data_IF_922445256406
#
_entry.id   IF_922445256406
#
_cell.length_a   1.000
_cell.length_b   1.000
_cell.length_c   1.000
_cell.angle_alpha   90.00
_cell.angle_beta   90.00
_cell.angle_gamma   90.00
#
_symmetry.space_group_name_H-M   'P 1'
#
loop_
_entity.id
_entity.type
_entity.pdbx_description
1 polymer ?
#
# COMPACT_ATOMS: atom_id res chain seq x y z
N UNK A 1 15.62 10.91 -1.47
CA UNK A 1 15.19 10.18 -2.62
C UNK A 1 16.00 9.07 -3.09
N UNK A 2 17.33 9.29 -2.98
CA UNK A 2 18.43 8.37 -3.27
C UNK A 2 18.68 6.81 -2.49
N UNK A 3 18.28 7.40 -1.03
CA UNK A 3 18.27 6.25 -0.45
C UNK A 3 16.66 5.49 -0.66
N UNK A 4 15.81 5.83 -1.25
CA UNK A 4 15.00 4.96 -1.61
C UNK A 4 15.41 3.55 -2.75
N UNK A 5 15.69 4.36 -4.09
CA UNK A 5 16.54 3.42 -5.12
C UNK A 5 16.82 2.53 -4.27
N UNK A 6 18.50 2.80 -3.59
CA UNK A 6 18.57 1.45 -2.62
C UNK A 6 17.76 0.35 -1.63
N UNK A 7 17.15 1.04 -1.20
CA UNK A 7 15.99 0.20 -0.14
C UNK A 7 15.44 -0.85 -1.52
N UNK A 8 14.53 -0.20 -2.75
CA UNK A 8 14.03 -0.65 -3.64
C UNK A 8 15.21 -2.07 -4.45
N UNK A 9 16.52 -2.02 -4.78
CA UNK A 9 17.33 -2.58 -5.20
C UNK A 9 17.20 -3.28 -4.16
N UNK A 10 17.40 -3.66 -2.61
CA UNK A 10 17.12 -4.37 -1.85
C UNK A 10 15.92 -5.24 -1.45
N UNK A 11 14.81 -4.87 -1.86
CA UNK A 11 12.95 -5.13 -1.58
C UNK A 11 12.93 -6.55 -3.11
N UNK A 12 13.50 -5.63 -3.93
CA UNK A 12 12.57 -6.12 -5.26
C UNK A 12 12.87 -7.61 -5.65
N UNK A 13 14.46 -8.18 -5.42
CA UNK A 13 14.87 -9.38 -5.39
C UNK A 13 14.31 -10.26 -5.07
N UNK A 14 14.02 -10.34 -3.37
CA UNK A 14 13.11 -10.60 -2.51
C UNK A 14 12.18 -11.26 -2.71
N UNK A 15 11.31 -10.52 -3.63
CA UNK A 15 9.96 -10.06 -4.03
C UNK A 15 9.72 -11.31 -4.96
N UNK A 16 10.81 -10.96 -6.10
CA UNK A 16 10.65 -11.70 -7.43
C UNK A 16 11.23 -12.99 -7.50
N UNK A 17 12.04 -13.38 -6.13
CA UNK A 17 11.92 -14.80 -5.86
C UNK A 17 10.57 -15.73 -5.69
N UNK A 18 9.85 -15.31 -5.26
CA UNK A 18 8.40 -16.29 -5.01
C UNK A 18 7.40 -15.45 -6.03
N UNK A 19 7.05 -14.25 -6.61
CA UNK A 19 6.82 -13.62 -7.90
C UNK A 19 7.46 -12.76 -9.28
N UNK A 20 7.25 -13.81 -10.08
CA UNK A 20 7.17 -13.31 -11.36
C UNK A 20 6.68 -12.43 -12.41
N UNK A 21 5.49 -12.46 -11.69
CA UNK A 21 4.56 -11.60 -12.50
C UNK A 21 4.78 -10.38 -12.63
N UNK A 22 3.40 -9.03 -13.32
CA UNK A 22 4.03 -7.86 -13.05
C UNK A 22 2.39 -7.22 -12.89
N UNK A 23 2.31 -7.07 -11.45
CA UNK A 23 0.72 -6.44 -11.44
C UNK A 23 0.54 -5.36 -12.14
N UNK A 24 -1.10 -5.37 -12.09
CA UNK A 24 -1.31 -4.08 -12.91
C UNK A 24 -2.18 -3.06 -11.58
N UNK A 25 -2.59 -3.71 -10.52
CA UNK A 25 -3.54 -2.95 -9.79
C UNK A 25 -2.55 -3.28 -8.64
N UNK A 26 -2.33 -1.83 -7.86
CA UNK A 26 -2.18 -2.04 -6.42
C UNK A 26 -3.36 -1.61 -5.57
N UNK A 27 -3.26 -2.68 -4.54
CA UNK A 27 -4.49 -1.97 -3.57
C UNK A 27 -4.37 -1.89 -2.04
N UNK A 28 -4.05 -1.03 -1.36
CA UNK A 28 -4.26 -0.80 -0.12
C UNK A 28 -5.67 -1.08 0.48
N UNK A 29 -5.74 -2.42 1.41
CA UNK A 29 -6.76 -2.90 1.97
C UNK A 29 -7.10 -1.71 3.55
N UNK A 30 -8.02 -1.13 3.50
CA UNK A 30 -8.15 -0.62 4.56
C UNK A 30 -8.72 -1.36 6.01
N UNK A 31 -8.92 -0.94 7.10
CA UNK A 31 -9.97 -1.25 8.06
C UNK A 31 -11.01 -1.38 7.60
N UNK A 32 -12.09 -2.72 7.83
CA UNK A 32 -13.19 -3.26 7.56
C UNK A 32 -13.19 -3.94 6.36
N UNK A 33 -11.94 -3.97 5.25
CA UNK A 33 -12.02 -4.34 3.50
C UNK A 33 -11.19 -5.65 3.53
N UNK A 34 -11.00 -6.41 4.68
CA UNK A 34 -10.00 -7.28 4.81
C UNK A 34 -11.23 -8.92 4.16
N UNK A 35 -12.13 -8.73 3.90
CA UNK A 35 -12.87 -9.45 2.87
C UNK A 35 -12.76 -9.30 1.86
N UNK A 36 -11.95 -8.15 0.98
CA UNK A 36 -12.23 -8.01 -0.13
C UNK A 36 -10.84 -8.83 -0.50
N UNK A 37 -9.90 -9.36 0.46
CA UNK A 37 -8.89 -10.22 0.11
C UNK A 37 -9.24 -11.50 0.05
N UNK A 38 -10.70 -12.07 0.40
CA UNK A 38 -11.62 -13.50 -0.49
C UNK A 38 -11.81 -13.36 -1.54
N UNK A 39 -11.85 -12.10 -2.09
CA UNK A 39 -12.58 -12.00 -3.37
C UNK A 39 -11.10 -12.22 -4.37
N UNK A 40 -9.63 -12.26 -3.27
CA UNK A 40 -8.28 -12.57 -4.61
C UNK A 40 -7.96 -13.61 -4.81
N UNK A 41 -7.96 -14.43 -6.24
CA UNK A 41 -7.32 -15.69 -6.02
C UNK A 41 -5.66 -15.23 -6.44
N UNK A 42 -5.14 -15.69 -4.90
CA UNK A 42 -3.54 -15.24 -4.43
C UNK A 42 -3.06 -16.52 -5.03
N UNK A 43 -1.53 -16.29 -5.45
CA UNK A 43 -0.80 -16.81 -6.19
C UNK A 43 0.60 -16.58 -5.04
N UNK A 44 0.37 -15.80 -4.58
CA UNK A 44 1.60 -15.59 -3.63
C UNK A 44 1.23 -14.74 -2.65
N UNK A 45 1.15 -14.79 -1.18
CA UNK A 45 1.54 -13.89 0.06
C UNK A 45 3.07 -14.06 0.80
N UNK A 46 3.16 -12.95 0.56
CA UNK A 46 4.71 -12.34 1.66
C UNK A 46 3.85 -11.65 2.95
N UNK A 47 5.00 -12.18 3.72
CA UNK A 47 4.77 -11.07 5.13
C UNK A 47 5.43 -10.01 5.43
N UNK A 48 4.95 -9.22 5.64
CA UNK A 48 6.21 -7.53 6.01
C UNK A 48 7.67 -7.92 6.36
N UNK A 49 7.54 -8.69 7.37
CA UNK A 49 8.83 -8.94 8.26
C UNK A 49 9.69 -9.65 7.22
N UNK A 50 8.91 -10.29 6.37
CA UNK A 50 10.59 -10.75 4.90
C UNK A 50 10.81 -10.16 4.11
N UNK A 51 10.00 -8.88 3.74
CA UNK A 51 10.56 -7.94 3.11
C UNK A 51 11.19 -6.41 3.43
N UNK A 52 12.88 -7.00 3.11
CA UNK A 52 13.53 -5.70 3.29
C UNK A 52 12.73 -4.02 3.74
N UNK A 53 12.89 -3.21 4.15
CA UNK A 53 12.56 -1.81 4.54
C UNK A 53 11.28 -1.67 4.82
N UNK A 54 10.15 -2.84 4.73
CA UNK A 54 8.77 -2.81 5.25
C UNK A 54 8.98 -2.48 7.01
N UNK A 55 7.97 -2.02 7.13
CA UNK A 55 7.77 -1.79 8.96
C UNK A 55 6.50 -2.63 9.08
N UNK A 56 7.37 -3.24 10.46
CA UNK A 56 5.66 -4.17 10.86
C UNK A 56 4.13 -3.40 11.74
N UNK A 57 3.30 -3.54 11.12
CA UNK A 57 2.12 -3.25 11.86
C UNK A 57 1.84 -3.27 13.19
N UNK A 58 2.15 -2.86 14.23
CA UNK A 58 1.33 -3.36 15.66
C UNK A 58 0.27 -3.29 16.05
N UNK A 59 -0.55 -3.14 15.02
CA UNK A 59 -1.90 -2.85 15.54
C UNK A 59 -2.73 -4.54 14.99
N UNK A 60 -3.16 -4.98 15.87
CA UNK A 60 -3.72 -6.63 15.73
C UNK A 60 -5.11 -6.60 14.69
N UNK A 61 -5.47 -6.11 14.17
CA UNK A 61 -6.20 -6.35 12.77
C UNK A 61 -5.42 -6.21 11.51
N UNK A 62 -4.15 -5.68 11.63
CA UNK A 62 -3.29 -6.06 10.27
C UNK A 62 -2.19 -7.39 10.32
N UNK A 63 -2.72 -8.14 9.62
CA UNK A 63 -2.41 -9.32 9.24
C UNK A 63 -1.15 -9.13 8.55
N UNK A 64 -0.38 -7.94 8.31
CA UNK A 64 0.95 -7.75 7.63
C UNK A 64 1.52 -8.69 6.46
N UNK A 65 0.66 -8.82 5.23
CA UNK A 65 0.90 -9.03 4.26
C UNK A 65 0.92 -8.34 2.81
N UNK A 66 1.74 -8.62 2.08
CA UNK A 66 1.65 -8.09 0.54
C UNK A 66 1.10 -9.84 -0.27
N UNK A 67 0.55 -9.41 -0.39
CA UNK A 67 -0.71 -10.94 -1.44
C UNK A 67 -0.47 -10.54 -2.86
N UNK A 68 0.10 -11.11 -3.57
CA UNK A 68 0.13 -11.25 -5.23
C UNK A 68 -0.96 -12.03 -5.88
N UNK A 69 -1.80 -12.02 -6.98
CA UNK A 69 -2.81 -12.58 -7.07
C UNK A 69 -3.97 -12.20 -8.46
N UNK A 70 -5.09 -12.23 -8.41
CA UNK A 70 -5.92 -12.01 -9.95
C UNK A 70 -7.33 -11.88 -9.18
N UNK A 71 -7.74 -11.00 -9.57
CA UNK A 71 -9.50 -10.23 -9.20
C UNK A 71 -10.30 -10.17 -10.18
N UNK A 72 -10.59 -11.43 -10.83
CA UNK A 72 -11.57 -11.59 -12.18
C UNK A 72 -10.41 -11.17 -13.48
N UNK A 73 -9.13 -12.70 -13.21
CA UNK A 73 -8.17 -12.44 -14.29
C UNK A 73 -7.00 -11.18 -14.32
N UNK A 74 -7.32 -9.73 -13.77
CA UNK A 74 -6.69 -8.96 -13.27
C UNK A 74 -5.72 -9.07 -12.46
N UNK A 75 -3.90 -9.61 -13.40
CA UNK A 75 -3.09 -9.30 -12.05
C UNK A 75 -3.09 -8.03 -11.14
N UNK A 76 -2.82 -8.12 -10.09
CA UNK A 76 -2.88 -7.24 -8.83
C UNK A 76 -1.90 -7.50 -7.20
N UNK A 77 -1.44 -6.52 -7.18
CA UNK A 77 -0.62 -6.61 -5.36
C UNK A 77 -1.86 -5.72 -4.56
N UNK A 78 -1.97 -6.26 -3.34
CA UNK A 78 -2.23 -6.00 -2.22
C UNK A 78 -1.90 -6.04 -1.47
N UNK A 79 -2.23 -4.81 -0.58
CA UNK A 79 -1.63 -4.99 1.18
C UNK A 79 -2.72 -4.92 2.05
N UNK A 80 -2.60 -6.34 2.85
CA UNK A 80 -3.36 -6.83 3.40
C UNK A 80 -2.94 -6.18 5.18
N UNK A 81 -3.34 -5.04 5.52
CA UNK A 81 -3.15 -4.04 6.61
C UNK A 81 -2.00 -2.72 6.13
N UNK A 82 -2.28 -1.75 7.02
CA UNK A 82 -1.42 -0.47 6.07
C UNK A 82 -0.67 0.09 7.35
N UNK A 83 0.13 1.10 7.31
CA UNK A 83 0.83 1.64 8.15
C UNK A 83 0.20 3.30 8.20
N UNK A 84 0.58 3.66 10.00
CA UNK A 84 -0.04 4.94 10.18
C UNK A 84 1.04 5.89 10.99
N UNK A 85 0.58 6.64 10.82
CA UNK A 85 1.26 7.97 11.43
C UNK A 85 1.52 7.70 13.04
N UNK A 86 0.40 7.96 13.61
CA UNK A 86 0.20 7.39 14.86
C UNK A 86 0.82 6.63 15.42
N UNK A 87 1.53 5.40 14.43
CA UNK A 87 2.21 4.26 15.22
C UNK A 87 3.71 4.48 15.09
N UNK A 88 4.07 5.87 14.90
CA UNK A 88 5.88 6.46 15.51
C UNK A 88 6.26 6.31 13.88
N UNK A 89 5.92 5.86 12.62
CA UNK A 89 6.23 5.58 11.44
C UNK A 89 6.58 7.21 10.98
N UNK A 90 7.95 7.37 9.93
CA UNK A 90 8.17 8.38 9.12
C UNK A 90 7.07 8.36 8.04
N UNK A 91 6.68 9.48 7.09
CA UNK A 91 5.94 9.48 5.86
C UNK A 91 6.82 8.82 5.02
N UNK A 92 7.74 8.49 5.03
CA UNK A 92 8.37 7.44 3.72
C UNK A 92 8.34 6.01 3.89
N UNK A 93 8.92 5.95 5.41
CA UNK A 93 8.19 4.24 5.39
C UNK A 93 7.01 3.85 4.66
N UNK A 94 5.67 4.67 5.61
CA UNK A 94 4.01 4.77 5.71
C UNK A 94 4.08 3.98 3.86
N UNK A 95 4.51 4.80 3.19
CA UNK A 95 4.80 5.36 1.76
C UNK A 95 5.37 4.42 0.57
N UNK A 96 6.38 3.75 1.68
CA UNK A 96 7.49 2.98 0.98
C UNK A 96 6.78 1.66 -0.15
N UNK A 97 6.26 0.66 0.78
CA UNK A 97 5.41 -0.06 -0.10
C UNK A 97 4.51 0.38 -1.33
N UNK A 98 4.23 1.70 -1.84
CA UNK A 98 3.87 2.37 -2.96
C UNK A 98 4.85 2.36 -3.81
N UNK A 99 5.76 2.47 -3.31
CA UNK A 99 7.34 2.46 -4.47
C UNK A 99 7.42 1.39 -4.84
N UNK A 100 7.42 0.66 -4.30
CA UNK A 100 7.56 -1.38 -3.99
C UNK A 100 6.70 -1.71 -5.10
N UNK A 101 5.49 -1.30 -5.50
CA UNK A 101 4.31 -1.47 -6.14
C UNK A 101 4.12 -1.39 -7.39
N UNK A 102 4.71 0.27 -7.68
CA UNK A 102 5.28 0.92 -8.70
C UNK A 102 6.15 0.22 -9.47
N UNK A 103 7.25 -0.19 -8.82
CA UNK A 103 8.70 -0.50 -9.50
C UNK A 103 8.29 -2.02 -10.00
N UNK A 104 7.27 -2.79 -9.32
CA UNK A 104 6.95 -4.14 -9.71
C UNK A 104 6.05 -3.95 -10.84
N UNK A 105 5.42 -3.11 -11.31
CA UNK A 105 4.76 -2.96 -12.29
C UNK A 105 3.20 -2.01 -12.40
N UNK A 106 3.01 -1.80 -11.12
CA UNK A 106 1.63 -1.63 -10.85
C UNK A 106 1.20 -0.21 -11.49
N UNK A 107 0.64 0.47 -12.03
CA UNK A 107 -0.11 1.48 -12.94
C UNK A 107 -1.14 2.44 -12.19
N UNK A 108 -2.20 1.53 -11.40
CA UNK A 108 -2.94 2.17 -10.87
C UNK A 108 -3.16 1.76 -9.31
N UNK A 109 -3.19 2.86 -8.60
CA UNK A 109 -3.28 2.64 -7.12
C UNK A 109 -4.93 2.74 -6.34
N UNK A 110 -5.15 1.63 -6.18
CA UNK A 110 -6.63 1.63 -5.16
C UNK A 110 -6.62 1.79 -3.50
N UNK A 111 -6.80 2.56 -3.21
CA UNK A 111 -6.90 3.38 -1.54
C UNK A 111 -8.36 3.20 -1.06
N UNK A 112 -8.28 2.63 0.27
CA UNK A 112 -9.25 2.49 0.40
C UNK A 112 -8.76 2.74 2.60
N UNK A 113 -9.75 3.34 3.24
CA UNK A 113 -10.07 3.63 4.73
C UNK A 113 -11.29 3.36 5.08
N UNK A 114 -12.02 3.35 6.41
CA UNK A 114 -12.52 3.84 6.65
C UNK A 114 -12.91 5.47 7.76
N UNK A 115 -13.66 5.95 7.48
CA UNK A 115 -13.83 7.66 8.01
C UNK A 115 -15.01 7.70 8.71
N UNK A 116 -14.81 8.98 8.97
CA UNK A 116 -16.06 9.76 9.86
C UNK A 116 -16.60 10.29 8.71
N UNK A 117 -18.13 10.33 8.74
CA UNK A 117 -18.82 10.79 7.53
C UNK A 117 -19.04 12.12 8.00
N UNK A 118 -18.53 13.25 7.87
CA UNK A 118 -18.95 15.06 8.46
C UNK A 118 -19.90 15.13 7.17
N UNK A 119 -20.16 15.25 6.26
CA UNK A 119 -21.42 15.34 4.97
C UNK A 119 -22.69 15.00 6.20
N UNK A 120 -23.96 15.63 5.99
CA UNK A 120 -25.06 15.26 7.05
C UNK A 120 -25.93 14.06 6.34
N UNK A 121 -25.45 14.26 5.14
CA UNK A 121 -26.36 13.18 4.23
C UNK A 121 -25.81 11.87 4.32
N UNK A 122 -24.26 11.50 4.74
CA UNK A 122 -24.23 10.24 4.87
C UNK A 122 -24.75 9.35 5.46
N UNK A 123 -24.62 8.47 5.79
CA UNK A 123 -25.35 7.46 6.62
C UNK A 123 -24.10 6.22 7.08
N UNK A 124 -24.17 5.72 8.18
CA UNK A 124 -23.24 4.45 8.08
C UNK A 124 -23.15 3.14 7.12
N UNK A 125 -22.52 2.80 6.26
CA UNK A 125 -22.32 2.10 5.93
C UNK A 125 -21.76 2.43 4.39
N UNK A 126 -21.96 3.66 4.09
CA UNK A 126 -21.93 4.29 2.85
C UNK A 126 -20.42 4.07 2.30
N UNK A 127 -20.79 3.68 1.00
CA UNK A 127 -19.57 3.91 -0.07
C UNK A 127 -19.42 4.94 -0.71
N UNK A 128 -17.99 6.08 -0.24
CA UNK A 128 -18.21 6.87 -0.49
C UNK A 128 -16.87 7.28 -1.78
N UNK A 129 -16.78 7.91 -2.91
CA UNK A 129 -15.61 8.12 -3.52
C UNK A 129 -14.77 9.17 -2.80
N UNK A 130 -13.35 8.94 -2.96
CA UNK A 130 -12.52 9.94 -2.50
C UNK A 130 -12.45 10.95 -3.76
N UNK A 131 -13.12 12.22 -4.11
CA UNK A 131 -12.57 13.21 -5.07
C UNK A 131 -12.07 13.97 -5.48
N UNK A 132 -11.58 14.14 -3.87
CA UNK A 132 -10.56 15.15 -3.40
C UNK A 132 -10.00 15.09 -2.20
N UNK A 133 -8.84 15.08 -1.14
CA UNK A 133 -8.37 15.24 0.03
C UNK A 133 -7.77 16.27 0.67
N UNK A 134 -7.77 16.85 1.78
CA UNK A 134 -7.38 17.84 2.07
C UNK A 134 -6.01 17.49 2.77
N UNK A 135 -4.84 17.72 3.21
CA UNK A 135 -3.88 16.84 4.26
C UNK A 135 -4.02 18.05 5.49
N UNK A 136 -3.60 17.50 6.50
CA UNK A 136 -4.09 18.10 7.57
C UNK A 136 -2.76 17.62 8.44
N UNK A 137 -1.66 16.32 8.08
CA UNK A 137 -1.12 16.05 8.44
C UNK A 137 0.28 16.76 9.11
N UNK A 138 0.32 18.24 8.33
CA UNK A 138 1.69 18.85 8.49
C UNK A 138 3.26 18.41 8.73
N UNK A 139 2.93 16.90 7.52
CA UNK A 139 3.75 16.36 7.01
C UNK A 139 3.94 15.98 5.77
N UNK A 140 4.64 15.34 4.85
CA UNK A 140 4.48 15.04 3.61
C UNK A 140 5.99 13.94 3.08
N UNK A 141 5.55 12.82 3.05
CA UNK A 141 6.34 11.55 2.00
C UNK A 141 6.95 12.18 1.50
N UNK A 142 7.23 13.46 0.44
CA UNK A 142 8.13 13.75 -0.55
C UNK A 142 8.87 14.85 0.02
N UNK A 143 9.32 15.01 1.39
CA UNK A 143 10.00 16.60 1.86
C UNK A 143 11.78 15.56 1.85
N UNK A 144 12.33 16.45 1.10
CA UNK A 144 14.19 15.93 1.22
C UNK A 144 14.69 16.20 -0.50
N UNK A 145 15.58 15.85 -0.55
CA UNK A 145 16.15 15.51 -1.98
C UNK A 145 15.07 14.85 -2.76
N UNK A 146 14.76 15.47 -4.29
CA UNK A 146 14.17 14.41 -5.34
C UNK A 146 14.96 13.74 -6.03
N UNK A 147 14.15 12.38 -6.25
CA UNK A 147 14.85 11.83 -7.22
C UNK A 147 14.31 11.48 -8.46
N UNK A 148 14.35 12.15 -9.76
CA UNK A 148 13.61 12.56 -11.06
C UNK A 148 13.52 11.50 -11.91
N UNK A 149 14.15 9.70 -11.84
CA UNK A 149 13.34 8.97 -11.96
C UNK A 149 12.29 8.35 -11.42
N UNK A 150 12.01 8.80 -10.28
CA UNK A 150 11.22 8.23 -9.33
C UNK A 150 9.86 9.09 -9.87
N UNK A 151 10.19 10.60 -10.16
CA UNK A 151 8.52 11.41 -10.76
C UNK A 151 9.10 12.89 -10.67
N UNK A 152 8.70 13.52 -11.18
CA UNK A 152 9.15 15.04 -10.65
C UNK A 152 8.77 16.09 -9.50
#
# INVERSE_FOLDING_TARGET
MLEIRKQLSETLPVIRRHYDGKPMIAIILGTGLGEVAKCITVDVALQYYELPHFVVPTLEFHRGRLIFGKISDVPIVAMQGRFHKYEGWSMKEITYPVRVMKALGAKVLIVSNASGGMNPLFRLGDIMLITDHINLLFDNPLIGPNDDELGP
#
